data_IF_185788937188
#
_entry.id   IF_185788937188
#
_cell.length_a   1.000
_cell.length_b   1.000
_cell.length_c   1.000
_cell.angle_alpha   90.00
_cell.angle_beta   90.00
_cell.angle_gamma   90.00
#
_symmetry.space_group_name_H-M   'P 1'
#
loop_
_entity.id
_entity.type
_entity.pdbx_description
1 polymer ?
#
# COMPACT_ATOMS: atom_id res chain seq x y z
N UNK A 1 -4.51 1.90 -15.66
CA UNK A 1 -4.15 2.12 -14.38
C UNK A 1 -2.40 2.32 -14.33
N UNK A 2 -1.00 2.12 -15.40
CA UNK A 2 -0.21 3.08 -15.23
C UNK A 2 -0.21 4.56 -15.33
N UNK A 3 -1.14 5.25 -15.77
CA UNK A 3 -1.80 6.52 -16.02
C UNK A 3 -1.76 6.59 -14.59
N UNK A 4 -2.25 6.24 -13.55
CA UNK A 4 -2.30 6.67 -12.31
C UNK A 4 -1.42 6.10 -11.48
N UNK A 5 -0.50 5.36 -11.82
CA UNK A 5 0.73 5.07 -11.22
C UNK A 5 1.50 6.48 -10.93
N UNK A 6 1.61 7.10 -12.74
CA UNK A 6 2.80 8.19 -12.94
C UNK A 6 2.13 9.45 -12.31
N UNK A 7 0.71 9.50 -12.26
CA UNK A 7 0.19 11.18 -11.56
C UNK A 7 0.50 10.43 -10.29
N UNK A 8 0.70 9.24 -9.45
CA UNK A 8 0.78 9.52 -7.93
C UNK A 8 2.42 9.79 -7.37
N UNK A 9 3.36 9.26 -8.74
CA UNK A 9 4.39 9.59 -8.70
C UNK A 9 4.33 10.65 -9.18
N UNK A 10 4.50 11.49 -9.83
CA UNK A 10 4.28 13.03 -9.85
C UNK A 10 3.94 14.16 -9.11
N UNK A 11 2.48 13.68 -8.68
CA UNK A 11 2.12 14.26 -7.06
C UNK A 11 3.17 13.88 -5.68
N UNK A 12 3.13 13.05 -5.75
CA UNK A 12 4.48 12.69 -4.27
C UNK A 12 6.17 12.78 -4.94
N UNK A 13 6.52 13.62 -5.48
CA UNK A 13 7.56 13.86 -5.64
C UNK A 13 8.52 12.94 -5.98
N UNK A 14 8.03 11.76 -6.46
CA UNK A 14 8.78 10.57 -6.66
C UNK A 14 8.87 9.64 -5.50
N UNK A 15 8.54 9.62 -4.42
CA UNK A 15 8.19 9.22 -2.76
C UNK A 15 7.72 8.22 -3.60
N UNK A 16 6.26 7.33 -4.48
CA UNK A 16 6.12 6.48 -4.31
C UNK A 16 6.43 6.34 -6.63
N UNK A 17 7.19 5.37 -6.89
CA UNK A 17 7.26 5.06 -7.98
C UNK A 17 7.52 3.64 -8.35
N UNK A 18 6.52 2.89 -9.64
CA UNK A 18 6.72 1.54 -10.19
C UNK A 18 7.53 1.24 -10.84
N UNK A 19 8.50 1.88 -11.06
CA UNK A 19 9.99 1.33 -11.90
C UNK A 19 10.84 0.67 -11.08
N UNK A 20 10.67 0.78 -9.60
CA UNK A 20 11.81 -0.03 -8.72
C UNK A 20 12.41 -1.43 -8.86
N UNK A 21 11.66 -2.24 -9.71
CA UNK A 21 11.74 -3.72 -9.88
C UNK A 21 12.97 -3.92 -9.79
N UNK A 22 13.91 -2.87 -10.24
CA UNK A 22 15.30 -3.74 -9.73
C UNK A 22 16.02 -3.55 -8.72
N UNK A 23 15.44 -2.91 -7.70
CA UNK A 23 15.99 -2.29 -6.73
C UNK A 23 14.55 -3.78 -5.62
N UNK A 24 14.05 -3.76 -5.90
CA UNK A 24 12.69 -4.84 -5.32
C UNK A 24 13.98 -6.46 -5.50
N UNK A 25 14.30 -6.86 -6.76
CA UNK A 25 14.88 -7.74 -6.76
C UNK A 25 16.58 -7.90 -6.13
N UNK A 26 16.84 -6.54 -6.21
CA UNK A 26 18.37 -6.79 -5.45
C UNK A 26 18.08 -6.94 -4.19
N UNK A 27 17.00 -6.68 -3.51
CA UNK A 27 17.06 -6.75 -2.00
C UNK A 27 15.85 -8.15 -2.08
N UNK A 28 15.39 -8.35 -2.56
CA UNK A 28 14.91 -10.03 -2.34
C UNK A 28 14.14 -10.03 -1.08
N UNK A 29 13.35 -9.47 -0.87
CA UNK A 29 12.88 -9.21 0.43
C UNK A 29 12.30 -10.67 0.60
N UNK A 30 11.21 -10.61 -0.43
CA UNK A 30 10.43 -11.88 -0.62
C UNK A 30 11.03 -13.42 -0.65
N UNK A 31 11.96 -13.34 -0.79
CA UNK A 31 13.17 -14.78 -0.51
C UNK A 31 13.30 -14.83 0.69
N UNK A 32 14.26 -13.46 1.70
CA UNK A 32 14.85 -13.45 2.66
C UNK A 32 13.51 -13.63 3.52
N UNK A 33 12.43 -13.17 3.80
CA UNK A 33 11.06 -13.60 4.62
C UNK A 33 10.72 -14.96 4.54
N UNK A 34 11.00 -15.13 3.34
CA UNK A 34 10.79 -17.01 3.58
C UNK A 34 11.44 -17.86 4.19
N UNK A 35 12.53 -17.87 4.03
CA UNK A 35 13.78 -18.05 4.44
C UNK A 35 13.90 -18.05 6.17
N UNK A 36 13.23 -17.65 6.98
CA UNK A 36 12.83 -17.20 8.23
C UNK A 36 14.25 -16.61 9.14
N UNK A 37 14.40 -16.90 9.94
CA UNK A 37 15.31 -16.89 10.51
C UNK A 37 17.15 -17.78 10.55
N UNK A 38 16.96 -18.19 9.73
CA UNK A 38 17.89 -19.55 9.46
C UNK A 38 18.63 -19.03 8.38
N UNK A 39 18.62 -17.65 7.79
CA UNK A 39 19.48 -16.86 6.79
C UNK A 39 20.65 -16.34 7.02
N UNK A 40 21.76 -16.84 6.70
CA UNK A 40 22.53 -15.59 6.37
C UNK A 40 22.65 -14.19 5.43
N UNK A 41 22.07 -13.49 5.93
CA UNK A 41 21.36 -12.22 4.92
C UNK A 41 22.61 -11.22 4.57
N UNK A 42 22.65 -11.57 2.91
CA UNK A 42 23.81 -10.44 2.23
C UNK A 42 22.96 -9.41 1.80
N UNK A 43 23.16 -8.40 2.48
CA UNK A 43 22.66 -6.83 2.37
C UNK A 43 23.39 -6.86 0.98
N UNK A 44 22.61 -5.51 0.31
CA UNK A 44 22.90 -5.19 -1.11
C UNK A 44 23.96 -4.13 -0.81
N UNK A 45 25.09 -4.27 -1.47
CA UNK A 45 26.04 -3.30 -1.50
C UNK A 45 25.57 -1.87 -1.88
N UNK A 46 26.17 -0.45 -1.51
CA UNK A 46 25.82 0.65 -2.05
C UNK A 46 25.91 0.90 -3.74
N UNK A 47 26.98 0.59 -4.10
CA UNK A 47 27.39 0.25 -5.15
C UNK A 47 26.39 0.09 -6.43
N UNK A 48 25.73 -1.56 -5.85
CA UNK A 48 24.78 -2.22 -6.41
C UNK A 48 23.28 -1.23 -6.40
N UNK A 49 23.29 -0.96 -5.22
CA UNK A 49 21.89 0.07 -4.67
C UNK A 49 21.99 1.27 -6.11
N UNK A 50 22.92 1.58 -5.94
CA UNK A 50 23.42 3.54 -6.82
C UNK A 50 23.12 2.64 -8.20
N UNK A 51 22.86 1.53 -8.78
CA UNK A 51 23.01 1.07 -10.02
C UNK A 51 21.77 0.68 -10.27
N UNK A 52 20.82 -0.27 -9.57
CA UNK A 52 19.45 -0.22 -9.06
C UNK A 52 18.66 1.08 -9.54
N UNK A 53 19.10 1.64 -8.60
CA UNK A 53 18.52 3.42 -8.93
C UNK A 53 18.93 4.80 -9.85
N UNK A 54 19.65 3.91 -10.44
CA UNK A 54 20.37 4.43 -12.01
C UNK A 54 19.54 4.13 -13.07
N UNK A 55 18.33 3.16 -13.32
CA UNK A 55 17.87 2.49 -13.87
C UNK A 55 15.90 3.24 -13.25
N UNK A 56 15.75 3.63 -12.07
CA UNK A 56 14.68 4.07 -11.57
C UNK A 56 14.20 5.03 -12.10
N UNK A 57 12.88 5.51 -12.11
CA UNK A 57 12.18 6.87 -12.39
C UNK A 57 11.47 6.69 -13.68
N UNK A 58 10.22 7.07 -12.87
CA UNK A 58 9.08 6.86 -14.04
C UNK A 58 8.64 8.02 -14.59
N UNK A 59 9.16 9.26 -14.96
CA UNK A 59 9.04 10.03 -16.27
C UNK A 59 10.07 9.35 -17.36
N UNK A 60 10.84 8.07 -17.23
CA UNK A 60 11.42 7.77 -18.25
C UNK A 60 10.11 6.49 -18.70
N UNK A 61 9.02 6.53 -17.90
CA UNK A 61 7.68 5.26 -18.39
C UNK A 61 7.06 5.84 -19.48
N UNK A 62 7.27 5.44 -20.62
CA UNK A 62 6.12 6.51 -22.23
C UNK A 62 4.70 5.64 -22.25
N UNK A 63 3.94 6.63 -22.10
CA UNK A 63 2.47 6.08 -22.36
C UNK A 63 1.58 6.65 -23.42
N UNK A 64 1.47 5.84 -24.67
CA UNK A 64 1.17 6.58 -25.57
C UNK A 64 -0.71 5.67 -25.86
N UNK A 65 -1.48 6.18 -26.08
CA UNK A 65 -2.64 6.22 -26.58
C UNK A 65 -2.86 5.73 -27.66
N UNK A 66 -3.15 4.45 -28.73
CA UNK A 66 -3.15 4.61 -29.87
C UNK A 66 -4.96 4.04 -30.43
N UNK A 67 -5.31 3.73 -31.25
CA UNK A 67 -6.35 3.95 -32.24
C UNK A 67 -6.84 2.03 -31.79
N UNK A 68 -5.77 1.50 -31.47
CA UNK A 68 -6.00 -0.35 -31.38
C UNK A 68 -5.32 -0.85 -30.27
N UNK A 69 -5.51 0.43 -29.14
CA UNK A 69 -4.53 0.01 -27.70
C UNK A 69 -3.32 0.50 -27.61
N UNK A 70 -3.30 0.92 -26.20
CA UNK A 70 -2.25 1.46 -25.47
C UNK A 70 -1.65 0.73 -25.57
N UNK A 71 -0.02 1.81 -25.74
CA UNK A 71 1.28 0.90 -25.77
C UNK A 71 2.19 1.71 -24.42
N UNK A 72 3.16 0.24 -24.43
CA UNK A 72 4.17 1.28 -22.41
C UNK A 72 5.21 1.34 -23.32
N UNK A 73 6.08 2.32 -23.22
CA UNK A 73 7.86 2.36 -23.42
C UNK A 73 8.55 2.40 -22.29
N UNK A 74 9.65 1.33 -22.04
CA UNK A 74 10.53 1.75 -20.68
C UNK A 74 11.62 1.19 -21.17
N UNK A 75 12.96 1.85 -20.75
CA UNK A 75 14.05 1.44 -21.17
C UNK A 75 14.38 0.59 -21.42
N UNK A 76 15.32 -0.31 -21.73
CA UNK A 76 15.72 -2.10 -21.69
C UNK A 76 16.12 -2.04 -20.47
N UNK A 77 16.79 -1.44 -19.47
CA UNK A 77 17.50 -1.77 -18.00
C UNK A 77 16.67 -1.49 -16.95
N UNK A 78 15.17 -0.73 -17.23
CA UNK A 78 14.09 -1.01 -16.38
C UNK A 78 13.40 -1.76 -16.44
N UNK A 79 12.74 -2.02 -14.89
CA UNK A 79 11.85 -2.99 -14.25
C UNK A 79 10.73 -2.53 -13.60
N UNK A 80 9.48 -2.94 -13.82
CA UNK A 80 8.46 -2.59 -13.49
C UNK A 80 7.92 -3.31 -12.10
N UNK A 81 8.01 -3.05 -11.19
CA UNK A 81 7.36 -3.53 -9.84
C UNK A 81 5.68 -3.08 -9.60
N UNK A 82 5.00 -3.76 -9.48
CA UNK A 82 3.84 -3.63 -9.44
C UNK A 82 2.75 -4.05 -7.78
N UNK A 83 3.51 -4.47 -6.98
CA UNK A 83 3.40 -5.15 -5.75
C UNK A 83 2.46 -4.13 -5.36
N UNK A 84 2.80 -2.85 -5.65
CA UNK A 84 1.94 -1.85 -4.36
C UNK A 84 0.29 -1.12 -5.16
N UNK A 85 0.32 -1.73 -6.33
CA UNK A 85 -1.07 -1.81 -6.57
C UNK A 85 -1.77 -2.74 -7.32
N UNK A 86 -1.20 -3.75 -7.41
CA UNK A 86 -1.40 -5.19 -8.27
C UNK A 86 -2.89 -5.74 -7.48
N UNK A 87 -2.94 -5.36 -5.83
CA UNK A 87 -3.59 -5.81 -5.48
C UNK A 87 -5.06 -5.39 -5.38
N UNK A 88 -4.69 -3.60 -5.69
CA UNK A 88 -5.71 -2.44 -6.25
C UNK A 88 -6.23 -3.06 -7.22
N UNK A 89 -6.01 -3.35 -8.71
CA UNK A 89 -6.42 -3.39 -9.87
C UNK A 89 -7.51 -4.42 -9.97
N UNK A 90 -7.05 -5.52 -9.01
CA UNK A 90 -7.73 -6.29 -9.00
C UNK A 90 -9.17 -6.05 -8.26
N UNK A 91 -9.13 -5.44 -7.44
CA UNK A 91 -10.01 -5.05 -6.45
C UNK A 91 -11.17 -4.34 -7.28
N UNK A 92 -10.42 -2.82 -8.38
CA UNK A 92 -11.31 -2.32 -9.57
C UNK A 92 -12.10 -2.95 -10.60
N UNK A 93 -11.09 -4.36 -11.21
CA UNK A 93 -11.65 -4.96 -12.34
C UNK A 93 -13.19 -6.23 -11.05
N UNK A 94 -12.79 -6.91 -9.85
CA UNK A 94 -14.33 -7.08 -9.57
C UNK A 94 -15.14 -6.51 -9.10
N UNK A 95 -15.18 -4.98 -9.29
CA UNK A 95 -15.94 -4.10 -8.59
C UNK A 95 -17.12 -4.01 -10.21
N UNK A 96 -16.51 -3.82 -11.22
CA UNK A 96 -16.85 -3.53 -12.88
C UNK A 96 -17.61 -4.99 -12.68
N UNK A 97 -16.89 -6.02 -12.39
CA UNK A 97 -18.07 -7.26 -12.58
C UNK A 97 -19.08 -7.41 -11.62
N UNK A 98 -18.71 -6.78 -10.39
CA UNK A 98 -20.36 -7.24 -9.47
C UNK A 98 -21.41 -5.97 -10.15
N UNK A 99 -21.31 -5.16 -10.38
CA UNK A 99 -21.66 -3.78 -11.03
C UNK A 99 -22.43 -4.13 -12.67
N UNK A 100 -21.83 -5.46 -13.15
CA UNK A 100 -22.33 -6.24 -14.54
C UNK A 100 -23.07 -7.27 -14.11
N UNK A 101 -23.42 -7.26 -12.17
CA UNK A 101 -24.20 -8.39 -11.95
C UNK A 101 -25.36 -8.53 -10.78
N UNK A 102 -26.24 -7.25 -11.29
CA UNK A 102 -27.14 -6.38 -10.11
C UNK A 102 -27.95 -7.76 -9.17
N UNK A 103 -27.89 -8.62 -8.90
CA UNK A 103 -28.61 -9.56 -8.96
C UNK A 103 -27.45 -10.09 -7.27
N UNK A 104 -26.39 -9.57 -7.32
CA UNK A 104 -25.31 -9.16 -5.92
C UNK A 104 -25.87 -8.13 -4.88
N UNK A 105 -26.38 -7.96 -4.36
CA UNK A 105 -26.62 -7.10 -3.83
C UNK A 105 -25.17 -6.40 -2.28
N UNK A 106 -24.83 -7.12 -2.32
CA UNK A 106 -23.93 -7.15 -1.32
C UNK A 106 -22.34 -7.98 -1.15
N UNK A 107 -21.48 -7.45 -1.17
CA UNK A 107 -20.56 -8.72 -0.99
C UNK A 107 -19.10 -7.92 -0.20
N UNK A 108 -18.03 -8.46 0.33
CA UNK A 108 -16.87 -7.99 1.42
C UNK A 108 -15.59 -8.99 0.08
N UNK A 109 -14.83 -8.48 -0.57
CA UNK A 109 -13.82 -9.58 -1.14
C UNK A 109 -12.51 -8.73 -0.83
N UNK A 110 -11.92 -10.06 -0.69
CA UNK A 110 -10.44 -9.60 0.47
C UNK A 110 -9.44 -10.07 -0.71
N UNK A 111 -8.62 -9.32 -1.29
CA UNK A 111 -7.10 -9.72 -1.90
C UNK A 111 -6.03 -9.53 -1.47
N UNK A 112 -5.22 -10.29 -0.49
CA UNK A 112 -4.44 -10.48 -0.14
C UNK A 112 -3.88 -9.27 0.92
N UNK A 113 -4.53 -8.73 1.47
CA UNK A 113 -4.82 -7.40 2.38
C UNK A 113 -5.44 -6.45 2.21
N UNK A 114 -6.04 -6.28 1.26
CA UNK A 114 -6.63 -5.13 0.12
C UNK A 114 -8.15 -5.84 -0.25
N UNK A 115 -9.09 -4.92 0.24
CA UNK A 115 -10.37 -5.41 0.54
C UNK A 115 -11.49 -4.12 -0.41
N UNK A 116 -12.32 -5.34 -0.42
CA UNK A 116 -13.60 -4.27 -1.31
C UNK A 116 -14.64 -4.05 -0.38
N UNK A 117 -15.35 -3.47 0.02
CA UNK A 117 -16.89 -3.62 0.33
C UNK A 117 -17.64 -3.03 -0.64
N UNK A 118 -18.82 -4.00 -1.14
CA UNK A 118 -19.66 -3.73 -1.88
C UNK A 118 -21.21 -3.91 -1.80
N UNK A 119 -22.00 -3.00 -1.92
CA UNK A 119 -23.72 -2.85 -1.78
C UNK A 119 -24.28 -3.10 -0.32
N UNK A 120 -25.17 -3.70 0.77
CA UNK A 120 -25.52 -3.93 1.48
C UNK A 120 -25.51 -5.11 2.62
N UNK A 121 -25.16 -5.38 3.48
CA UNK A 121 -25.20 -6.68 4.36
C UNK A 121 -26.74 -7.02 3.86
N UNK A 122 -26.99 -8.54 4.04
CA UNK A 122 -28.31 -8.40 3.80
C UNK A 122 -28.99 -8.86 4.87
N UNK A 123 -28.52 -8.92 6.23
CA UNK A 123 -28.97 -8.44 8.03
C UNK A 123 -29.22 -6.92 7.65
N UNK A 124 -28.49 -5.73 6.89
CA UNK A 124 -28.52 -4.96 7.51
C UNK A 124 -27.21 -3.85 7.92
N UNK A 125 -26.83 -2.91 8.31
CA UNK A 125 -25.69 -2.52 8.99
C UNK A 125 -24.68 -2.14 7.80
N UNK A 126 -23.46 -1.62 8.54
CA UNK A 126 -22.24 -1.29 7.59
C UNK A 126 -21.35 -2.77 8.05
N UNK A 127 -20.58 -2.84 6.98
CA UNK A 127 -19.20 -3.77 7.05
C UNK A 127 -18.54 -3.12 8.15
N UNK A 128 -17.69 -4.28 8.46
CA UNK A 128 -16.92 -4.06 9.80
C UNK A 128 -15.21 -4.53 9.09
N UNK A 129 -14.77 -3.80 9.45
CA UNK A 129 -13.30 -3.86 8.64
C UNK A 129 -12.05 -3.98 9.30
N UNK A 130 -11.61 -5.30 10.47
CA UNK A 130 -10.34 -5.17 11.51
C UNK A 130 -9.15 -4.67 10.85
N UNK A 131 -8.27 -3.50 11.40
CA UNK A 131 -7.21 -3.29 10.93
C UNK A 131 -6.58 -4.06 12.12
N UNK A 132 -5.26 -4.63 11.00
CA UNK A 132 -4.84 -5.82 11.61
C UNK A 132 -3.83 -4.79 12.53
N UNK A 133 -3.19 -5.94 14.14
CA UNK A 133 -2.11 -5.28 14.57
C UNK A 133 -0.36 -5.15 13.60
N UNK A 134 0.03 -4.44 13.73
CA UNK A 134 1.45 -4.87 12.94
C UNK A 134 2.16 -5.38 13.89
N UNK A 135 2.17 -5.09 15.35
CA UNK A 135 2.89 -5.84 16.05
C UNK A 135 2.31 -7.44 16.56
N UNK A 136 1.01 -8.05 16.26
CA UNK A 136 0.61 -9.33 16.46
C UNK A 136 -0.56 -8.97 15.11
N UNK A 137 -0.23 -10.18 14.10
CA UNK A 137 -1.22 -10.01 12.99
C UNK A 137 -1.91 -10.62 13.39
N UNK A 138 -2.17 -11.74 14.45
CA UNK A 138 -3.39 -12.51 14.87
C UNK A 138 -4.24 -11.70 15.71
N UNK A 139 -4.50 -10.53 15.94
CA UNK A 139 -4.54 -9.26 17.05
C UNK A 139 -5.23 -8.38 15.44
N UNK A 140 -6.03 -7.34 15.99
CA UNK A 140 -6.25 -6.08 15.73
C UNK A 140 -6.50 -4.98 16.34
N UNK A 141 -5.87 -3.97 15.79
CA UNK A 141 -5.66 -2.65 16.50
C UNK A 141 -6.82 -2.06 16.74
N UNK A 142 -7.80 -2.21 16.18
CA UNK A 142 -9.50 -1.28 15.59
C UNK A 142 -9.95 -2.15 14.41
N UNK A 143 -11.56 -1.34 14.27
CA UNK A 143 -12.19 -1.52 13.73
C UNK A 143 -13.01 -0.36 12.74
N UNK A 144 -12.90 -1.07 11.45
CA UNK A 144 -13.85 0.40 10.44
C UNK A 144 -14.84 0.30 10.44
N UNK A 145 -15.91 1.09 10.37
CA UNK A 145 -17.57 0.89 10.19
C UNK A 145 -17.59 1.65 8.71
N UNK A 146 -17.49 1.05 7.65
CA UNK A 146 -17.95 1.54 6.51
C UNK A 146 -19.21 0.75 5.58
N UNK A 147 -19.73 1.25 5.13
CA UNK A 147 -21.07 1.45 3.57
C UNK A 147 -20.31 0.72 2.96
N UNK A 148 -21.17 0.20 2.01
CA UNK A 148 -20.58 -0.49 0.46
C UNK A 148 -19.80 0.29 -0.52
N UNK A 149 -19.17 0.18 -1.53
CA UNK A 149 -18.73 1.14 -2.26
C UNK A 149 -17.00 1.48 -2.15
N UNK A 150 -16.46 0.93 -0.69
CA UNK A 150 -15.34 1.37 -0.16
C UNK A 150 -13.91 -0.15 -0.38
N UNK A 151 -12.78 0.68 -1.06
CA UNK A 151 -11.83 -0.30 -1.40
C UNK A 151 -11.02 0.20 0.07
N UNK A 152 -10.44 -0.96 0.40
CA UNK A 152 -9.55 -0.59 2.51
C UNK A 152 -8.22 -1.59 1.66
N UNK A 153 -7.17 -0.72 1.88
CA UNK A 153 -5.70 -1.53 1.23
C UNK A 153 -4.63 -0.86 2.41
N UNK A 154 -4.27 -2.24 3.24
CA UNK A 154 -3.32 -1.93 4.40
C UNK A 154 -1.39 -2.15 3.32
N UNK A 155 -1.06 -1.55 4.06
CA UNK A 155 0.62 -1.62 3.87
C UNK A 155 1.30 -1.41 5.02
N UNK A 156 2.22 -2.46 5.26
CA UNK A 156 2.89 -2.60 6.67
C UNK A 156 4.40 -3.27 6.70
N UNK A 157 5.15 -2.90 7.46
CA UNK A 157 6.68 -3.39 7.55
C UNK A 157 6.84 -4.56 7.79
N UNK A 158 5.54 -5.49 8.55
CA UNK A 158 5.59 -6.66 9.38
C UNK A 158 5.00 -7.88 8.02
N UNK A 159 4.26 -7.19 7.31
CA UNK A 159 4.05 -8.28 6.13
C UNK A 159 5.35 -9.00 5.80
N UNK A 160 5.91 -8.61 5.29
CA UNK A 160 7.63 -9.05 4.51
C UNK A 160 8.74 -8.44 4.81
N UNK A 161 9.45 -9.17 5.77
CA UNK A 161 10.66 -8.75 5.95
C UNK A 161 11.93 -9.73 6.89
N UNK A 162 13.28 -9.31 6.63
CA UNK A 162 13.94 -9.71 7.69
C UNK A 162 14.79 -8.97 8.97
N UNK A 163 15.03 -9.48 9.48
CA UNK A 163 15.69 -8.52 10.73
C UNK A 163 17.49 -9.10 10.93
N UNK A 164 18.15 -8.31 10.80
CA UNK A 164 20.09 -7.83 10.85
C UNK A 164 20.15 -7.49 11.42
N UNK A 165 21.04 -7.45 12.73
CA UNK A 165 21.46 -6.51 13.60
C UNK A 165 20.62 -5.48 14.25
N UNK A 166 19.45 -6.11 14.90
CA UNK A 166 18.55 -5.26 15.63
C UNK A 166 17.75 -4.31 14.57
N UNK A 167 17.78 -4.83 13.24
CA UNK A 167 17.40 -4.21 12.15
C UNK A 167 15.94 -4.15 11.27
N UNK A 168 15.08 -3.77 11.19
CA UNK A 168 13.96 -4.66 10.29
C UNK A 168 14.03 -4.38 8.87
N UNK A 169 14.44 -4.88 7.88
CA UNK A 169 14.45 -4.87 6.40
C UNK A 169 13.10 -5.27 6.10
N UNK A 170 12.31 -4.65 5.97
CA UNK A 170 10.92 -4.85 4.78
C UNK A 170 10.95 -4.28 3.41
N UNK A 171 9.28 -5.21 2.80
CA UNK A 171 9.92 -5.03 1.35
C UNK A 171 9.18 -3.64 0.87
N UNK A 172 9.10 -2.84 1.11
CA UNK A 172 8.44 -1.16 1.22
C UNK A 172 10.34 -0.53 1.21
N UNK A 173 10.46 -0.31 -0.50
CA UNK A 173 11.82 0.74 -0.83
C UNK A 173 11.59 1.58 -1.33
N UNK A 174 11.92 2.65 -0.67
CA UNK A 174 12.06 4.13 -0.71
C UNK A 174 12.92 4.61 -2.14
N UNK A 175 12.09 4.90 -3.50
CA UNK A 175 12.59 5.37 -4.66
C UNK A 175 13.86 6.00 -4.57
N UNK A 176 13.78 7.08 -3.66
CA UNK A 176 14.86 8.48 -3.61
C UNK A 176 16.06 7.65 -2.79
N UNK A 177 16.26 6.54 -2.19
CA UNK A 177 17.35 6.27 -1.31
C UNK A 177 18.10 4.70 -1.96
N UNK A 178 16.53 4.17 -2.15
CA UNK A 178 16.70 2.51 -2.64
C UNK A 178 16.96 1.92 -1.41
N UNK A 179 16.56 2.02 -0.61
CA UNK A 179 16.64 1.41 1.08
C UNK A 179 15.28 1.27 1.41
N UNK A 180 15.27 0.05 1.90
CA UNK A 180 13.63 0.37 2.96
C UNK A 180 13.41 1.76 3.77
N UNK A 181 12.07 1.82 3.59
CA UNK A 181 11.38 2.91 4.39
C UNK A 181 11.52 2.67 5.87
N UNK A 182 12.31 3.88 6.31
CA UNK A 182 12.48 4.00 8.19
C UNK A 182 12.11 5.24 8.49
N UNK A 183 10.39 5.65 8.77
CA UNK A 183 10.22 6.65 8.99
C UNK A 183 9.01 7.19 10.16
N UNK A 184 9.22 5.91 11.15
CA UNK A 184 8.60 5.47 12.50
C UNK A 184 7.32 5.13 12.04
N UNK A 185 6.61 5.35 10.37
CA UNK A 185 5.46 4.52 10.67
C UNK A 185 5.51 3.01 10.17
N UNK A 186 4.59 2.10 10.87
CA UNK A 186 4.85 0.80 10.90
C UNK A 186 3.59 -0.19 9.80
N UNK A 187 2.60 0.80 9.55
CA UNK A 187 1.54 0.48 9.04
C UNK A 187 0.36 1.38 9.03
N UNK A 188 -0.04 1.63 8.24
CA UNK A 188 -1.30 2.30 6.83
C UNK A 188 -1.86 1.83 6.15
N UNK A 189 -3.08 2.12 6.92
CA UNK A 189 -4.80 1.74 6.16
C UNK A 189 -5.54 2.82 5.16
N UNK A 190 -5.78 2.68 4.12
CA UNK A 190 -5.97 4.01 3.39
C UNK A 190 -7.76 3.47 2.82
N UNK A 191 -8.44 4.14 2.90
CA UNK A 191 -9.78 4.00 2.19
C UNK A 191 -10.28 4.89 1.54
N UNK A 192 -11.06 3.99 0.28
CA UNK A 192 -11.25 5.53 -0.98
C UNK A 192 -12.70 4.27 -1.68
N UNK A 193 -12.53 4.99 -2.52
CA UNK A 193 -14.00 4.66 -3.61
C UNK A 193 -12.59 3.25 -4.59
N UNK A 194 -11.88 3.64 -4.94
CA UNK A 194 -10.78 3.31 -6.08
C UNK A 194 -9.92 2.51 -5.64
N UNK A 195 -9.55 0.86 -5.67
CA UNK A 195 -8.49 0.16 -5.42
C UNK A 195 -7.18 -0.09 -5.83
N UNK A 196 -7.05 0.62 -6.91
CA UNK A 196 -5.48 0.98 -7.46
C UNK A 196 -5.09 2.15 -6.48
N UNK A 197 -5.79 3.02 -6.42
CA UNK A 197 -5.79 4.47 -5.51
C UNK A 197 -5.48 3.72 -4.12
N UNK A 198 -5.89 2.94 -3.65
CA UNK A 198 -6.26 2.91 -2.31
C UNK A 198 -4.84 1.98 -1.81
N UNK A 199 -4.66 0.93 -2.48
CA UNK A 199 -3.31 0.39 -2.58
C UNK A 199 -2.11 1.27 -2.69
N UNK A 200 -2.02 2.03 -3.97
CA UNK A 200 -0.60 3.31 -3.64
C UNK A 200 -0.50 3.95 -2.46
N UNK A 201 -1.99 4.32 -1.92
CA UNK A 201 -1.78 5.33 -1.07
C UNK A 201 -1.22 4.71 -0.03
N UNK A 202 -1.84 3.79 0.70
CA UNK A 202 -1.20 2.92 1.56
C UNK A 202 0.40 2.64 1.41
N UNK A 203 0.85 2.60 0.23
CA UNK A 203 2.36 1.97 -0.06
C UNK A 203 3.06 3.47 0.34
N UNK A 204 2.34 4.98 -0.37
CA UNK A 204 2.78 6.26 -0.62
C UNK A 204 3.10 6.69 1.42
N UNK A 205 1.63 6.03 2.19
CA UNK A 205 1.94 6.81 3.85
C UNK A 205 3.13 6.28 4.16
N UNK A 206 3.49 5.04 3.95
CA UNK A 206 4.83 4.45 4.29
C UNK A 206 6.31 4.82 4.09
N UNK A 207 6.35 5.77 2.86
CA UNK A 207 7.67 6.30 2.09
C UNK A 207 7.28 7.76 2.61
N UNK A 208 6.39 8.48 3.29
CA UNK A 208 6.48 10.18 3.37
C UNK A 208 6.38 9.99 5.00
N UNK A 209 6.94 11.57 5.56
CA UNK A 209 6.60 11.76 6.76
C UNK A 209 5.12 11.72 7.24
N UNK A 210 4.73 11.40 8.19
CA UNK A 210 3.17 10.98 8.34
C UNK A 210 2.21 12.07 7.83
N UNK A 211 2.75 13.42 8.61
CA UNK A 211 2.09 14.65 8.28
C UNK A 211 1.60 15.24 6.97
N UNK A 212 2.89 15.18 6.05
CA UNK A 212 2.40 14.47 4.58
C UNK A 212 1.56 14.14 4.27
N UNK A 213 2.18 12.99 4.71
CA UNK A 213 1.49 11.53 4.29
C UNK A 213 -0.56 11.70 4.24
N UNK A 214 -0.68 12.24 5.39
CA UNK A 214 -2.65 12.70 6.22
C UNK A 214 -3.43 13.45 5.05
N UNK A 215 -1.95 14.88 4.53
CA UNK A 215 -2.20 15.61 3.72
C UNK A 215 -2.32 15.75 2.53
N UNK A 216 -1.68 14.64 2.06
CA UNK A 216 -1.51 13.81 0.33
C UNK A 216 -2.83 12.86 0.51
N UNK A 217 -3.13 12.51 1.19
CA UNK A 217 -4.32 11.20 1.16
C UNK A 217 -5.36 12.04 0.90
N UNK A 218 -6.29 13.11 1.37
CA UNK A 218 -6.74 14.15 1.86
C UNK A 218 -7.05 15.02 0.36
N UNK A 219 -5.60 15.15 -0.75
CA UNK A 219 -5.97 15.88 -2.06
C UNK A 219 -6.49 14.99 -2.70
N UNK A 220 -6.40 13.64 -2.32
CA UNK A 220 -6.75 12.41 -3.68
C UNK A 220 -8.40 12.02 -2.81
N UNK A 221 -9.12 12.90 -1.87
CA UNK A 221 -10.43 12.14 -1.57
C UNK A 221 -10.33 11.00 -0.81
N UNK A 222 -9.09 10.56 -0.21
CA UNK A 222 -8.90 9.35 0.59
C UNK A 222 -9.27 9.64 2.44
N UNK A 223 -9.08 9.05 2.94
CA UNK A 223 -8.98 8.96 4.74
C UNK A 223 -7.73 7.50 4.70
N UNK A 224 -7.56 7.76 5.58
CA UNK A 224 -6.27 6.63 6.21
C UNK A 224 -6.34 6.60 7.77
N UNK A 225 -5.69 5.60 8.61
CA UNK A 225 -5.25 5.15 9.37
C UNK A 225 -3.66 4.85 9.48
N UNK A 226 -3.32 5.43 10.29
CA UNK A 226 -2.05 5.42 10.00
C UNK A 226 -0.98 5.34 11.87
N UNK A 227 -0.50 4.07 11.93
CA UNK A 227 -0.11 3.00 12.91
C UNK A 227 1.81 3.11 12.92
N UNK A 228 2.16 4.53 14.00
CA UNK A 228 3.26 4.07 14.19
C UNK A 228 4.26 3.13 15.13
N UNK A 229 5.50 3.37 15.42
CA UNK A 229 6.20 2.20 16.07
C UNK A 229 6.01 2.26 17.57
N UNK A 230 5.73 3.65 18.55
CA UNK A 230 5.31 3.94 19.46
C UNK A 230 3.80 3.71 20.09
N UNK A 231 3.04 3.15 19.24
CA UNK A 231 1.62 2.57 19.15
C UNK A 231 0.58 3.71 18.78
N UNK A 232 0.78 4.83 18.48
CA UNK A 232 0.26 5.85 18.29
C UNK A 232 -0.57 5.71 17.24
N UNK A 233 -2.08 6.20 17.19
CA UNK A 233 -2.47 5.64 15.72
C UNK A 233 -3.98 7.41 15.79
N UNK A 234 -3.20 7.79 14.46
CA UNK A 234 -3.58 8.79 13.58
C UNK A 234 -4.75 8.51 12.12
N UNK A 235 -5.38 8.88 12.65
CA UNK A 235 -7.10 8.70 12.02
C UNK A 235 -7.29 10.15 11.70
N UNK A 236 -7.68 10.00 10.04
CA UNK A 236 -7.87 11.17 9.27
C UNK A 236 -9.15 11.82 9.34
N UNK A 237 -9.99 12.64 9.36
CA UNK A 237 -11.09 13.51 9.84
C UNK A 237 -12.01 12.51 9.35
N UNK A 238 -12.20 12.01 7.99
CA UNK A 238 -13.77 11.49 7.49
C UNK A 238 -13.64 9.66 8.07
N UNK A 239 -12.66 9.40 9.14
CA UNK A 239 -12.85 8.47 9.43
C UNK A 239 -12.92 8.63 11.35
N UNK A 240 -13.07 9.29 11.59
CA UNK A 240 -12.93 9.69 13.12
C UNK A 240 -14.06 8.75 13.98
N UNK A 241 -15.43 9.07 13.30
CA UNK A 241 -16.71 8.26 13.84
C UNK A 241 -16.77 6.99 13.16
N UNK A 242 -16.00 6.77 12.21
CA UNK A 242 -16.27 5.54 11.76
C UNK A 242 -14.80 4.27 11.81
N UNK A 243 -13.81 4.69 12.75
CA UNK A 243 -12.59 3.98 13.27
C UNK A 243 -13.00 3.59 14.70
N UNK A 244 -13.00 2.62 15.66
CA UNK A 244 -13.03 2.30 16.62
C UNK A 244 -11.84 1.64 16.94
N UNK A 245 -10.98 2.46 18.16
CA UNK A 245 -9.98 1.26 18.86
C UNK A 245 -10.30 -0.13 19.44
N UNK A 246 -9.47 -0.80 19.45
CA UNK A 246 -10.33 -2.12 19.87
C UNK A 246 -8.89 -2.75 21.14
N UNK A 247 -7.52 -2.38 20.71
CA UNK A 247 -6.34 -2.72 21.34
C UNK A 247 -6.14 -1.75 22.53
N UNK A 248 -6.22 -2.26 23.74
CA UNK A 248 -5.71 -1.59 24.96
C UNK A 248 -4.68 -0.38 24.94
N UNK A 249 -3.41 -0.93 23.91
CA UNK A 249 -1.91 -0.68 24.47
C UNK A 249 -2.08 0.15 23.16
N UNK A 250 -3.35 0.97 22.31
CA UNK A 250 -2.65 1.71 21.50
C UNK A 250 -3.59 2.80 21.72
N UNK A 251 -3.24 4.20 21.29
CA UNK A 251 -3.45 5.13 21.70
C UNK A 251 -3.98 5.91 20.40
N UNK A 252 -5.24 6.74 20.41
CA UNK A 252 -5.27 8.20 19.59
C UNK A 252 -4.65 9.02 19.65
N UNK A 253 -3.72 9.42 18.87
CA UNK A 253 -3.00 10.56 18.45
C UNK A 253 -3.88 11.67 17.93
N UNK A 254 -3.62 13.20 18.75
CA UNK A 254 -4.39 14.34 18.80
C UNK A 254 -3.88 14.99 17.23
#
# INVERSE_FOLDING_TARGET
>A
WLGRCRQISEESAGAFDVSIGRLSRLWDIDTWAAAGDSGDYELPRQEEIAEALATTGWQKIQLEQQADGDSVSIPAEMQLDLGAVGKGVALDEILKTLEAHPEVSGAVISVGGSILTYGNKPEGGAWQIAVTDPLDPSESVGVLTLDGGHCVSTSGDYEKYFEQDGRRYHHILDPRTGYPAWNGTIAATVVCDNGLTSDALSTLCMLMDKDKAMKTIQEYGAETVIIDEDKNVYVSEGLKDRFTITAEDYKLAE
#
